data_IF_739601018540
#
_entry.id   IF_739601018540
#
_cell.length_a   1.000
_cell.length_b   1.000
_cell.length_c   1.000
_cell.angle_alpha   90.00
_cell.angle_beta   90.00
_cell.angle_gamma   90.00
#
_symmetry.space_group_name_H-M   'P 1'
#
loop_
_entity.id
_entity.type
_entity.pdbx_description
1 polymer ?
#
# COMPACT_ATOMS: atom_id res chain seq x y z
N UNK A 1 -3.66 -1.94 40.79
CA UNK A 1 -5.17 -1.18 40.82
C UNK A 1 -5.50 -0.66 39.74
N UNK A 2 -6.88 -0.34 39.65
CA UNK A 2 -7.80 -0.44 38.46
C UNK A 2 -7.36 0.56 38.04
N UNK A 3 -7.62 0.56 36.49
CA UNK A 3 -7.31 1.26 35.64
C UNK A 3 -8.20 1.87 35.30
N UNK A 4 -8.80 3.49 35.76
CA UNK A 4 -10.47 3.83 35.44
C UNK A 4 -10.76 3.94 33.79
N UNK A 5 -11.57 3.90 33.55
CA UNK A 5 -12.14 4.09 31.79
C UNK A 5 -12.23 5.54 31.70
N UNK A 6 -11.75 5.69 30.43
CA UNK A 6 -11.81 7.19 30.19
C UNK A 6 -12.83 7.52 30.14
N UNK A 7 -13.05 8.69 30.56
CA UNK A 7 -14.61 9.95 30.33
C UNK A 7 -14.23 9.98 29.03
N UNK A 8 -15.44 10.20 28.13
CA UNK A 8 -16.31 10.44 26.88
C UNK A 8 -16.09 11.59 26.79
N UNK A 9 -15.20 12.61 27.05
CA UNK A 9 -15.90 13.90 27.45
C UNK A 9 -14.66 15.12 26.62
N UNK A 10 -13.47 14.32 27.04
CA UNK A 10 -12.29 15.65 26.21
C UNK A 10 -11.83 14.81 25.62
N UNK A 11 -11.82 16.08 24.24
CA UNK A 11 -10.52 15.53 22.96
C UNK A 11 -9.24 15.08 23.29
N UNK A 12 -9.50 13.33 22.14
CA UNK A 12 -8.46 13.00 22.38
C UNK A 12 -6.64 13.54 22.31
N UNK A 13 -5.88 13.42 23.31
CA UNK A 13 -4.41 13.81 22.95
C UNK A 13 -4.00 12.69 22.92
N UNK A 14 -3.01 11.99 21.93
CA UNK A 14 -2.29 10.93 21.98
C UNK A 14 -0.84 11.24 22.86
N UNK A 15 -0.83 10.31 23.79
CA UNK A 15 0.74 10.61 24.18
C UNK A 15 1.17 9.55 23.77
N UNK A 16 2.40 9.65 23.34
CA UNK A 16 3.34 9.04 22.56
C UNK A 16 4.34 8.23 23.75
N UNK A 17 4.02 8.90 24.86
CA UNK A 17 5.25 8.35 25.85
C UNK A 17 3.85 6.94 26.82
N UNK A 18 2.54 6.80 26.70
CA UNK A 18 2.17 6.53 27.44
C UNK A 18 0.70 5.65 26.51
N UNK A 19 0.68 4.90 25.12
CA UNK A 19 0.54 4.61 24.12
C UNK A 19 -0.97 4.06 24.98
N UNK A 20 -2.15 4.44 24.83
CA UNK A 20 -3.81 3.65 25.51
C UNK A 20 -3.15 2.42 24.90
N UNK A 21 -3.68 1.54 25.69
CA UNK A 21 -3.66 -0.13 25.88
C UNK A 21 -4.47 -0.54 24.59
N UNK A 22 -4.17 -1.08 23.46
CA UNK A 22 -5.46 -1.13 22.16
C UNK A 22 -6.51 -2.22 23.39
N UNK A 23 -7.52 -1.72 22.80
CA UNK A 23 -8.36 -2.34 22.95
C UNK A 23 -8.40 -4.39 22.62
N UNK A 24 -9.02 -5.35 23.74
CA UNK A 24 -9.05 -6.37 23.74
C UNK A 24 -9.01 -6.95 22.29
N UNK A 25 -10.12 -6.50 21.66
CA UNK A 25 -10.54 -7.28 20.00
C UNK A 25 -9.81 -6.74 19.12
N UNK A 26 -8.76 -5.85 19.25
CA UNK A 26 -7.65 -5.54 18.26
C UNK A 26 -6.61 -6.53 18.65
N UNK A 27 -6.30 -7.52 18.59
CA UNK A 27 -4.97 -8.52 18.23
C UNK A 27 -5.24 -9.28 17.46
N UNK A 28 -4.12 -9.72 17.01
CA UNK A 28 -3.70 -10.63 15.87
C UNK A 28 -2.64 -11.55 16.35
N UNK A 29 -2.25 -12.76 16.00
CA UNK A 29 -1.22 -13.67 15.96
C UNK A 29 -0.24 -13.04 15.41
N UNK A 30 1.05 -13.05 16.21
CA UNK A 30 2.51 -12.29 15.83
C UNK A 30 2.86 -12.94 14.24
N UNK A 31 3.32 -12.28 13.19
CA UNK A 31 3.27 -13.08 12.05
C UNK A 31 4.50 -14.28 12.29
N UNK A 32 4.54 -15.20 11.55
CA UNK A 32 5.38 -16.12 11.27
C UNK A 32 5.09 -17.48 10.35
N UNK A 33 5.84 -18.46 10.29
CA UNK A 33 5.65 -19.56 9.56
C UNK A 33 5.60 -19.50 8.06
N UNK A 34 5.74 -20.70 7.78
CA UNK A 34 6.87 -20.89 6.80
C UNK A 34 6.56 -20.42 5.40
N UNK A 35 5.40 -20.22 5.28
CA UNK A 35 4.94 -19.07 3.97
C UNK A 35 4.65 -17.63 4.04
N UNK A 36 5.17 -17.00 5.10
CA UNK A 36 5.29 -15.96 5.54
C UNK A 36 6.74 -15.85 5.56
N UNK A 37 7.78 -16.04 5.83
CA UNK A 37 9.42 -16.71 5.83
C UNK A 37 9.66 -16.95 3.71
N UNK A 38 8.86 -17.09 3.43
CA UNK A 38 9.33 -17.48 2.03
C UNK A 38 8.68 -16.41 1.19
N UNK A 39 7.71 -15.74 1.70
CA UNK A 39 7.06 -14.65 1.29
C UNK A 39 8.21 -13.18 1.50
N UNK A 40 8.82 -13.22 2.55
CA UNK A 40 9.69 -12.14 3.11
C UNK A 40 10.39 -12.58 1.65
N UNK A 41 11.25 -13.59 1.84
CA UNK A 41 12.59 -13.85 1.30
C UNK A 41 12.63 -13.74 -0.26
N UNK A 42 11.15 -13.80 -0.69
CA UNK A 42 11.09 -13.10 -2.33
C UNK A 42 10.77 -12.05 -2.26
N UNK A 43 10.33 -11.10 -1.17
CA UNK A 43 10.19 -9.47 -1.59
C UNK A 43 11.72 -9.39 -1.63
N UNK A 44 12.63 -9.60 -0.57
CA UNK A 44 13.96 -9.02 -0.77
C UNK A 44 14.91 -9.55 -1.72
N UNK A 45 14.38 -10.70 -2.13
CA UNK A 45 15.41 -11.22 -3.16
C UNK A 45 15.01 -10.20 -4.64
N UNK A 46 14.05 -9.24 -4.76
CA UNK A 46 13.62 -9.04 -5.66
C UNK A 46 14.07 -7.50 -5.41
N UNK A 47 13.95 -7.09 -4.67
CA UNK A 47 14.01 -5.43 -3.85
C UNK A 47 12.65 -4.84 -3.97
N UNK A 48 11.74 -5.96 -3.54
CA UNK A 48 10.43 -4.90 -3.67
C UNK A 48 9.65 -4.69 -2.34
N UNK A 49 9.04 -3.82 -2.84
CA UNK A 49 8.24 -3.25 -1.21
C UNK A 49 6.62 -3.80 -1.28
N UNK A 50 6.36 -3.86 0.47
CA UNK A 50 5.18 -4.32 0.22
C UNK A 50 4.03 -3.18 1.18
N UNK A 51 2.97 -2.74 0.95
CA UNK A 51 2.29 -1.80 1.92
C UNK A 51 2.08 -2.69 3.25
N UNK A 52 2.11 -4.36 2.88
CA UNK A 52 2.22 -4.80 4.68
C UNK A 52 3.10 -4.50 5.42
N UNK A 53 4.46 -4.60 4.53
CA UNK A 53 5.17 -4.55 5.18
C UNK A 53 6.14 -2.64 6.00
N UNK A 54 5.69 -2.23 4.90
CA UNK A 54 5.75 -0.60 4.82
C UNK A 54 4.73 0.03 6.00
N UNK A 55 3.53 -0.37 6.10
CA UNK A 55 2.10 -0.09 6.43
C UNK A 55 2.67 -0.15 7.94
N UNK A 56 3.08 -1.54 8.72
CA UNK A 56 3.37 -2.28 9.70
C UNK A 56 1.96 -2.75 9.93
N UNK A 57 1.27 -3.72 8.77
CA UNK A 57 0.05 -4.44 8.94
C UNK A 57 -0.11 -5.49 9.63
N UNK A 58 -1.20 -5.61 10.48
CA UNK A 58 -1.26 -7.07 11.68
C UNK A 58 -1.56 -8.25 10.76
N UNK A 59 -2.22 -8.02 9.66
CA UNK A 59 -3.05 -8.96 8.74
C UNK A 59 -1.58 -9.25 7.90
N UNK A 60 -0.61 -9.46 7.91
CA UNK A 60 0.71 -9.53 7.03
C UNK A 60 0.92 -11.37 6.66
N UNK A 61 1.16 -11.85 8.06
CA UNK A 61 0.99 -13.36 7.52
C UNK A 61 -0.14 -14.14 7.33
N UNK A 62 -1.90 -13.40 7.86
CA UNK A 62 -2.85 -13.91 7.52
C UNK A 62 -3.02 -13.91 5.96
N UNK A 63 -2.45 -13.10 4.77
CA UNK A 63 -2.99 -12.26 4.02
C UNK A 63 -1.84 -12.91 3.04
N UNK A 64 -0.59 -13.54 3.18
CA UNK A 64 0.66 -14.14 2.90
C UNK A 64 0.21 -15.18 2.58
N UNK A 65 -0.34 -16.25 3.57
CA UNK A 65 -0.77 -17.31 3.56
C UNK A 65 -2.08 -17.71 3.17
N UNK A 66 -2.76 -16.45 2.87
CA UNK A 66 -4.08 -17.06 2.01
C UNK A 66 -3.60 -17.06 0.48
N UNK A 67 -2.19 -16.52 -0.11
CA UNK A 67 -1.70 -16.12 -1.35
C UNK A 67 -2.26 -14.57 -2.10
N UNK A 68 -2.09 -13.69 -1.15
CA UNK A 68 -2.25 -12.82 -1.85
C UNK A 68 -1.25 -11.44 -0.93
N UNK A 69 -1.52 -10.53 -1.59
CA UNK A 69 -0.06 -9.63 -1.33
C UNK A 69 -0.53 -7.77 -1.98
N UNK A 70 -0.17 -6.84 -1.23
CA UNK A 70 -0.37 -5.73 -1.74
C UNK A 70 0.93 -5.37 -1.92
N UNK A 71 1.55 -5.10 -3.19
CA UNK A 71 2.79 -4.55 -3.68
C UNK A 71 2.70 -2.84 -3.49
N UNK A 72 3.59 -2.24 -3.05
CA UNK A 72 3.79 -1.01 -2.84
C UNK A 72 4.93 -0.63 -4.29
N UNK A 73 4.69 0.13 -5.14
CA UNK A 73 5.41 0.26 -6.31
C UNK A 73 6.00 2.07 -5.97
N UNK A 74 7.07 2.36 -6.71
CA UNK A 74 7.91 2.95 -7.12
C UNK A 74 8.43 3.42 -5.85
N UNK A 75 8.93 2.65 -4.97
CA UNK A 75 10.27 2.82 -3.63
C UNK A 75 9.08 3.07 -2.37
N UNK A 76 9.59 3.32 -1.30
CA UNK A 76 9.31 3.09 -0.02
C UNK A 76 8.86 4.49 0.27
N UNK A 77 9.17 5.69 -0.57
CA UNK A 77 9.13 7.23 -0.04
C UNK A 77 8.39 7.95 -0.63
N UNK A 78 7.26 8.45 -0.39
CA UNK A 78 6.28 9.04 -0.52
C UNK A 78 6.83 10.82 -0.42
N UNK A 79 6.35 11.30 -1.42
CA UNK A 79 5.96 12.90 -1.72
C UNK A 79 5.27 13.39 -0.54
N UNK A 80 4.26 12.86 -0.42
CA UNK A 80 3.10 13.50 0.64
C UNK A 80 3.18 12.64 2.02
N UNK A 81 3.16 13.36 2.88
CA UNK A 81 2.83 13.11 4.51
C UNK A 81 1.50 13.38 5.18
N UNK A 82 0.67 12.10 4.15
CA UNK A 82 -0.63 12.37 5.17
C UNK A 82 -0.45 11.78 6.40
N UNK A 83 -1.18 12.33 7.68
CA UNK A 83 -1.41 12.42 9.04
C UNK A 83 -1.44 10.95 9.68
N UNK A 84 -2.35 9.70 8.86
CA UNK A 84 -2.33 8.36 9.65
C UNK A 84 -1.43 7.54 8.63
N UNK A 85 -0.69 7.64 7.89
CA UNK A 85 0.30 6.69 6.81
C UNK A 85 1.48 6.53 7.84
N UNK A 86 2.03 5.82 7.77
CA UNK A 86 3.16 4.89 8.16
C UNK A 86 4.52 4.95 7.19
N UNK A 87 4.41 5.35 5.67
CA UNK A 87 5.35 5.03 4.61
C UNK A 87 5.81 6.49 4.87
N UNK A 88 7.25 5.98 5.02
CA UNK A 88 8.42 7.29 4.69
C UNK A 88 7.62 8.30 3.57
N UNK A 89 7.98 9.48 4.39
CA UNK A 89 8.09 11.26 3.40
C UNK A 89 9.39 11.49 3.33
N UNK A 90 9.67 12.04 1.97
CA UNK A 90 10.68 12.28 1.84
C UNK A 90 11.18 12.46 0.21
N UNK A 91 12.16 13.08 -0.49
CA UNK A 91 12.19 12.90 -1.84
C UNK A 91 12.31 11.24 -2.34
N UNK A 92 11.77 10.94 -3.64
CA UNK A 92 11.93 9.42 -3.89
C UNK A 92 13.45 9.27 -4.51
N UNK A 93 13.67 8.08 -4.16
CA UNK A 93 14.80 7.82 -5.65
C UNK A 93 14.06 7.89 -7.15
N UNK A 94 15.11 8.10 -8.07
CA UNK A 94 14.56 7.48 -9.79
C UNK A 94 13.75 6.82 -10.13
N UNK A 95 12.90 6.51 -10.76
CA UNK A 95 11.61 5.49 -11.16
C UNK A 95 12.84 4.29 -11.61
N UNK A 96 12.45 2.98 -10.79
CA UNK A 96 12.97 1.76 -11.39
C UNK A 96 11.75 1.05 -12.65
N UNK A 97 12.29 1.56 -13.74
CA UNK A 97 11.40 1.50 -14.73
C UNK A 97 11.61 -0.45 -15.10
N UNK A 98 12.68 -1.64 -14.16
CA UNK A 98 12.48 -2.63 -14.53
C UNK A 98 11.61 -3.54 -13.54
N UNK A 99 10.96 -2.77 -12.25
CA UNK A 99 10.43 -3.23 -10.99
C UNK A 99 8.78 -3.46 -11.84
N UNK A 100 8.36 -3.20 -12.87
CA UNK A 100 7.07 -3.87 -13.61
C UNK A 100 7.40 -5.26 -13.28
N UNK A 101 8.91 -5.55 -14.25
CA UNK A 101 9.16 -7.00 -14.57
C UNK A 101 9.31 -7.95 -12.87
N UNK A 102 10.08 -7.47 -12.32
CA UNK A 102 9.65 -8.51 -10.86
C UNK A 102 8.80 -8.32 -9.86
N UNK A 103 7.82 -7.19 -10.37
CA UNK A 103 6.39 -7.53 -9.51
C UNK A 103 5.37 -8.74 -10.55
N UNK A 104 5.58 -8.75 -10.84
CA UNK A 104 5.05 -9.63 -12.01
C UNK A 104 5.88 -10.90 -11.92
N UNK A 105 7.45 -11.09 -11.82
CA UNK A 105 7.84 -12.35 -11.52
C UNK A 105 7.15 -12.98 -10.26
N UNK A 106 7.37 -11.95 -8.96
CA UNK A 106 7.04 -12.23 -7.93
C UNK A 106 4.98 -12.59 -7.84
N UNK A 107 4.22 -11.82 -8.08
CA UNK A 107 2.94 -12.22 -8.64
C UNK A 107 2.69 -13.80 -9.14
N UNK A 108 3.87 -14.51 -10.38
CA UNK A 108 3.93 -15.55 -10.64
C UNK A 108 4.35 -16.74 -9.33
N UNK A 109 5.48 -16.44 -8.66
CA UNK A 109 6.58 -17.30 -8.03
C UNK A 109 5.31 -17.57 -7.03
N UNK A 110 4.05 -16.69 -6.38
CA UNK A 110 3.51 -16.48 -5.15
C UNK A 110 2.21 -17.39 -6.06
N UNK A 111 2.04 -17.82 -6.96
CA UNK A 111 0.80 -17.82 -7.70
C UNK A 111 -0.48 -17.41 -7.69
N UNK A 112 -0.44 -16.07 -7.58
CA UNK A 112 -1.43 -15.43 -7.19
C UNK A 112 -2.87 -15.29 -7.83
N UNK A 113 -4.06 -15.64 -7.48
CA UNK A 113 -5.68 -15.37 -7.99
C UNK A 113 -5.95 -13.96 -8.02
N UNK A 114 -5.62 -12.85 -7.17
CA UNK A 114 -6.20 -11.84 -7.18
C UNK A 114 -4.23 -10.86 -6.67
N UNK A 115 -4.38 -9.74 -7.07
CA UNK A 115 -3.22 -9.00 -6.97
C UNK A 115 -3.45 -7.70 -6.33
N UNK A 116 -3.15 -6.67 -5.22
CA UNK A 116 -3.53 -5.61 -4.97
C UNK A 116 -2.19 -4.35 -5.64
N UNK A 117 -2.38 -3.79 -6.61
CA UNK A 117 -1.36 -2.89 -6.89
C UNK A 117 -1.55 -1.72 -6.12
N UNK A 118 -0.24 -0.74 -5.47
CA UNK A 118 -0.68 0.67 -4.72
C UNK A 118 0.89 1.06 -5.40
N UNK A 119 1.17 2.24 -5.22
CA UNK A 119 2.23 3.43 -5.26
C UNK A 119 2.59 4.34 -3.92
N UNK A 120 3.99 4.91 -3.84
CA UNK A 120 3.76 6.27 -3.28
C UNK A 120 3.45 6.93 -4.23
N UNK A 121 3.29 8.77 -3.78
CA UNK A 121 2.81 9.58 -4.69
C UNK A 121 4.53 10.03 -5.22
N UNK A 122 3.91 10.52 -6.50
CA UNK A 122 5.45 10.76 -7.19
C UNK A 122 5.32 12.28 -7.81
N UNK A 123 5.24 13.05 -6.55
CA UNK A 123 4.45 14.81 -7.41
C UNK A 123 5.39 15.42 -7.78
N UNK A 124 6.84 14.44 -8.26
CA UNK A 124 7.99 15.64 -8.81
C UNK A 124 7.80 15.09 -10.29
N UNK A 125 6.66 14.17 -10.82
CA UNK A 125 6.77 13.89 -12.05
C UNK A 125 4.81 14.29 -12.19
N UNK A 126 5.24 14.88 -14.23
CA UNK A 126 3.71 14.74 -14.40
C UNK A 126 2.58 13.88 -14.57
N UNK A 127 3.07 12.49 -14.94
CA UNK A 127 2.29 11.69 -15.08
C UNK A 127 2.04 10.80 -13.78
N UNK A 128 2.53 11.10 -12.80
CA UNK A 128 1.98 10.72 -10.94
C UNK A 128 2.67 9.00 -11.09
N UNK A 129 3.83 8.72 -12.24
CA UNK A 129 4.17 7.33 -12.03
C UNK A 129 3.04 6.60 -12.84
N UNK A 130 2.07 6.99 -13.65
CA UNK A 130 0.79 6.22 -14.02
C UNK A 130 1.41 5.12 -15.22
N UNK A 131 2.14 5.53 -15.93
CA UNK A 131 3.15 3.94 -16.92
C UNK A 131 3.40 3.19 -16.31
N UNK A 132 3.80 3.24 -14.96
CA UNK A 132 4.78 2.16 -14.16
C UNK A 132 3.61 0.86 -13.74
N UNK A 133 2.50 2.09 -13.44
CA UNK A 133 0.78 0.92 -12.82
C UNK A 133 0.32 0.20 -14.99
N UNK A 134 0.36 1.00 -15.57
CA UNK A 134 0.03 0.14 -16.78
C UNK A 134 1.05 -1.03 -17.42
N UNK A 135 2.33 -0.81 -16.84
CA UNK A 135 3.24 -1.75 -17.21
C UNK A 135 2.98 -2.88 -16.79
N UNK A 136 2.80 -2.91 -14.94
CA UNK A 136 2.39 -3.82 -14.51
C UNK A 136 1.16 -4.60 -14.64
N UNK A 137 0.54 -3.92 -14.56
CA UNK A 137 -0.70 -4.44 -14.97
C UNK A 137 -0.79 -5.63 -16.30
N UNK A 138 -0.21 -4.88 -17.41
CA UNK A 138 0.38 -5.68 -18.57
C UNK A 138 1.40 -7.00 -18.64
N UNK A 139 2.50 -6.79 -17.42
CA UNK A 139 3.39 -7.57 -17.52
C UNK A 139 2.73 -8.47 -16.90
N UNK A 140 2.00 -8.82 -15.61
CA UNK A 140 1.21 -9.63 -14.57
C UNK A 140 0.26 -10.71 -15.84
N UNK A 141 -0.40 -10.09 -16.28
CA UNK A 141 -1.45 -10.46 -17.23
C UNK A 141 -0.57 -11.16 -18.41
N UNK A 142 0.88 -11.04 -18.49
CA UNK A 142 1.48 -12.18 -19.58
C UNK A 142 1.64 -13.35 -19.01
N UNK A 143 2.26 -13.36 -17.22
CA UNK A 143 2.96 -14.27 -16.96
C UNK A 143 2.20 -15.02 -15.92
N UNK A 144 0.67 -14.52 -15.81
CA UNK A 144 -0.26 -15.58 -14.48
C UNK A 144 -1.39 -14.18 -15.41
N UNK A 145 -2.04 -15.46 -16.45
CA UNK A 145 -3.20 -15.09 -16.96
C UNK A 145 -4.12 -15.70 -16.24
N UNK A 146 -5.14 -14.94 -15.73
CA UNK A 146 -6.30 -15.22 -15.15
C UNK A 146 -6.33 -14.61 -13.43
N UNK A 147 -5.05 -14.15 -13.25
CA UNK A 147 -4.95 -13.06 -11.83
C UNK A 147 -6.04 -12.26 -12.05
N UNK A 148 -6.90 -11.86 -11.23
CA UNK A 148 -7.40 -10.53 -11.04
C UNK A 148 -6.24 -9.57 -10.65
N UNK A 149 -6.19 -8.50 -11.01
CA UNK A 149 -5.65 -6.97 -10.62
C UNK A 149 -6.54 -6.07 -10.39
N UNK A 150 -6.11 -5.40 -8.99
CA UNK A 150 -6.55 -4.14 -8.18
C UNK A 150 -5.54 -3.28 -8.48
N UNK A 151 -5.75 -2.13 -8.67
CA UNK A 151 -4.85 -1.10 -8.33
C UNK A 151 -5.73 -0.22 -7.37
N UNK A 152 -4.86 0.50 -6.40
CA UNK A 152 -5.31 1.21 -5.48
C UNK A 152 -4.05 2.47 -5.63
N UNK A 153 -4.77 3.84 -6.42
CA UNK A 153 -4.19 4.27 -6.91
C UNK A 153 -3.67 5.95 -6.35
N UNK A 154 -2.56 6.77 -6.20
CA UNK A 154 -2.63 7.71 -5.56
C UNK A 154 -3.94 9.10 -6.65
N UNK A 155 -4.36 10.00 -5.95
CA UNK A 155 -5.54 11.00 -6.42
C UNK A 155 -4.81 11.92 -7.91
N UNK A 156 -3.28 11.68 -8.74
CA UNK A 156 -2.36 11.79 -9.64
C UNK A 156 -2.61 13.39 -10.15
N UNK A 157 -2.89 14.40 -8.87
CA UNK A 157 -3.19 15.66 -8.69
C UNK A 157 -4.83 15.93 -9.50
N UNK A 158 -5.32 15.14 -9.98
CA UNK A 158 -6.63 14.86 -10.64
C UNK A 158 -5.96 15.50 -12.23
N UNK A 159 -5.06 14.56 -12.56
CA UNK A 159 -4.52 14.03 -14.30
C UNK A 159 -5.20 13.23 -14.56
N UNK A 160 -6.65 13.57 -15.61
CA UNK A 160 -7.39 12.74 -15.84
C UNK A 160 -6.60 11.68 -17.24
N UNK A 161 -5.12 12.43 -17.86
CA UNK A 161 -4.41 11.95 -18.78
C UNK A 161 -3.46 10.62 -18.05
N UNK A 162 -3.33 10.84 -16.54
CA UNK A 162 -2.57 10.00 -15.94
C UNK A 162 -3.71 8.53 -15.27
N UNK A 163 -4.64 9.08 -15.27
CA UNK A 163 -5.94 8.16 -14.92
C UNK A 163 -6.13 7.28 -16.29
N UNK A 164 -6.21 7.92 -17.13
CA UNK A 164 -6.19 7.42 -18.73
C UNK A 164 -5.89 6.55 -19.02
N UNK A 165 -3.82 7.00 -18.44
CA UNK A 165 -3.49 5.68 -18.81
C UNK A 165 -3.62 4.26 -18.16
N UNK A 166 -3.67 4.27 -16.78
CA UNK A 166 -4.05 3.41 -16.05
C UNK A 166 -4.98 2.77 -16.39
N UNK A 167 -6.03 3.21 -16.52
CA UNK A 167 -7.62 2.58 -16.82
C UNK A 167 -7.29 2.03 -18.47
N UNK A 168 -6.82 2.54 -19.14
CA UNK A 168 -6.63 1.67 -20.53
C UNK A 168 -5.44 0.52 -20.14
N UNK A 169 -4.82 0.50 -19.23
CA UNK A 169 -4.03 -0.86 -18.86
C UNK A 169 -5.58 -1.91 -18.54
N UNK A 170 -6.54 -1.38 -18.48
CA UNK A 170 -7.86 -2.72 -18.00
C UNK A 170 -7.55 -3.06 -16.79
N UNK A 171 -7.00 -2.52 -15.50
CA UNK A 171 -7.47 -3.36 -14.37
C UNK A 171 -8.68 -4.11 -14.19
N UNK A 172 -8.97 -5.14 -13.85
CA UNK A 172 -10.01 -5.56 -12.83
C UNK A 172 -10.65 -4.78 -11.78
N UNK A 173 -10.21 -3.95 -11.02
CA UNK A 173 -11.07 -3.24 -9.89
C UNK A 173 -10.06 -1.30 -10.02
N UNK A 174 -10.56 -0.84 -9.86
CA UNK A 174 -9.71 0.88 -9.63
C UNK A 174 -10.62 0.95 -8.41
N UNK A 175 -9.20 1.35 -7.51
CA UNK A 175 -9.89 1.57 -5.77
C UNK A 175 -8.99 3.52 -5.84
N UNK A 176 -9.36 3.78 -5.15
CA UNK A 176 -9.25 5.27 -4.60
C UNK A 176 -9.73 5.62 -2.99
N UNK A 177 -8.82 5.70 -2.31
CA UNK A 177 -9.63 5.77 -1.00
C UNK A 177 -9.36 7.53 -0.46
N UNK A 178 -10.68 7.95 -0.57
CA UNK A 178 -10.71 9.60 -0.07
C UNK A 178 -10.69 9.62 1.13
N UNK A 179 -10.64 8.46 2.33
CA UNK A 179 -9.89 8.40 4.11
C UNK A 179 -10.52 8.67 4.81
N UNK A 180 -11.51 9.86 4.88
CA UNK A 180 -12.04 10.70 5.70
C UNK A 180 -13.14 11.78 5.38
N UNK A 181 -13.99 12.13 6.29
CA UNK A 181 -15.25 12.98 5.66
C UNK A 181 -14.35 14.33 5.28
N UNK A 182 -14.99 15.14 4.87
CA UNK A 182 -14.65 16.57 4.14
C UNK A 182 -14.17 17.44 5.48
N UNK A 183 -14.63 17.10 6.37
CA UNK A 183 -14.45 18.37 7.63
C UNK A 183 -12.77 17.96 8.14
N UNK A 184 -12.14 17.04 8.07
CA UNK A 184 -10.75 16.32 8.79
C UNK A 184 -9.93 16.49 7.79
N UNK A 185 -10.33 16.43 5.98
CA UNK A 185 -9.53 15.95 5.25
C UNK A 185 -8.43 16.89 5.48
N UNK A 186 -8.19 18.00 5.33
CA UNK A 186 -6.92 19.01 5.60
C UNK A 186 -6.40 19.16 6.51
N UNK A 187 -6.43 18.31 7.64
CA UNK A 187 -6.10 17.71 8.76
C UNK A 187 -5.05 16.40 8.57
N UNK A 188 -5.98 15.92 8.08
CA UNK A 188 -5.76 14.17 7.65
C UNK A 188 -4.64 14.02 6.33
N UNK A 189 -4.91 14.66 5.35
CA UNK A 189 -4.42 15.06 3.78
C UNK A 189 -3.87 16.21 3.89
N UNK A 190 -2.68 16.61 3.94
CA UNK A 190 -3.04 18.18 3.63
C UNK A 190 -2.67 19.08 2.64
N UNK A 191 -1.99 17.60 1.45
CA UNK A 191 -1.30 17.78 0.54
C UNK A 191 -2.04 16.98 -0.73
N UNK A 192 -3.52 17.14 -0.52
CA UNK A 192 -4.70 16.29 -1.54
C UNK A 192 -6.33 17.37 -1.48
#
# INVERSE_FOLDING_TARGET
MPVAAPSDGDGWKPDPQHPRRRPPWIKVRAPGGDEYEKVQGLMRSKSLHTVCEEAQCPNIAECWGRGTATFLMMGDTCTRSCGFCDIKTGRPSPLDWAEPNRVAEAVRAMNLRHVVITSVNRDERADGGAPIFAMVIKRIRQVQPGCSIEVLIPDFKGSEAALKIVMDAQPEILNHNVETVPRLFKKVQPQD
#
